data_IF_211537101993
#
_entry.id   IF_211537101993
#
_cell.length_a   1.000
_cell.length_b   1.000
_cell.length_c   1.000
_cell.angle_alpha   90.00
_cell.angle_beta   90.00
_cell.angle_gamma   90.00
#
_symmetry.space_group_name_H-M   'P 1'
#
loop_
_entity.id
_entity.type
_entity.pdbx_description
1 polymer ?
#
# COMPACT_ATOMS: atom_id res chain seq x y z
N UNK A 1 -11.38 2.75 -14.38
CA UNK A 1 -11.89 2.21 -13.25
C UNK A 1 -12.15 3.12 -12.12
N UNK A 2 -12.76 2.86 -11.86
CA UNK A 2 -13.28 4.06 -10.53
C UNK A 2 -12.25 3.88 -8.78
N UNK A 3 -11.97 5.21 -8.86
CA UNK A 3 -11.52 5.11 -7.16
C UNK A 3 -11.97 4.47 -6.20
N UNK A 4 -13.23 4.12 -5.92
CA UNK A 4 -13.97 3.67 -5.18
C UNK A 4 -13.86 2.02 -5.32
N UNK A 5 -13.57 1.44 -6.52
CA UNK A 5 -13.81 -0.18 -6.58
C UNK A 5 -12.00 -0.21 -6.28
N UNK A 6 -10.91 0.72 -6.63
CA UNK A 6 -9.59 0.61 -5.83
C UNK A 6 -9.42 0.52 -4.37
N UNK A 7 -9.99 1.42 -3.39
CA UNK A 7 -10.16 1.45 -2.70
C UNK A 7 -10.18 -0.20 -1.54
N UNK A 8 -11.39 -0.47 -2.39
CA UNK A 8 -12.17 -1.95 -2.42
C UNK A 8 -11.32 -2.93 -2.34
N UNK A 9 -10.33 -2.67 -3.41
CA UNK A 9 -9.67 -3.77 -3.98
C UNK A 9 -8.18 -4.04 -2.77
N UNK A 10 -7.69 -2.85 -1.98
CA UNK A 10 -7.00 -2.95 -1.40
C UNK A 10 -7.59 -3.06 -0.02
N UNK A 11 -8.67 -2.78 0.41
CA UNK A 11 -9.21 -3.59 1.84
C UNK A 11 -9.53 -4.44 1.99
N UNK A 12 -10.38 -5.69 1.00
CA UNK A 12 -11.19 -6.80 0.97
C UNK A 12 -9.90 -7.38 -0.17
N UNK A 13 -9.02 -7.23 -0.36
CA UNK A 13 -8.27 -8.45 -0.94
C UNK A 13 -6.75 -7.90 -0.56
N UNK A 14 -5.94 -6.95 -0.88
CA UNK A 14 -4.75 -6.76 -0.89
C UNK A 14 -4.41 -7.32 0.74
N UNK A 15 -5.09 -6.47 1.61
CA UNK A 15 -4.43 -7.15 3.14
C UNK A 15 -4.60 -8.39 3.61
N UNK A 16 -5.60 -8.98 2.95
CA UNK A 16 -5.70 -10.16 3.89
C UNK A 16 -4.73 -11.09 3.06
N UNK A 17 -4.25 -10.30 1.76
CA UNK A 17 -3.16 -11.76 1.08
C UNK A 17 -2.25 -11.30 1.48
N UNK A 18 -1.96 -10.64 1.88
CA UNK A 18 -0.44 -10.17 2.31
C UNK A 18 -0.18 -10.12 3.51
N UNK A 19 -1.33 -10.52 4.91
CA UNK A 19 -1.04 -11.24 5.72
C UNK A 19 -1.13 -12.41 5.57
N UNK A 20 -1.36 -12.91 4.80
CA UNK A 20 -1.79 -14.57 4.36
C UNK A 20 -0.29 -15.23 4.04
N UNK A 21 0.30 -14.42 3.06
CA UNK A 21 1.23 -14.74 2.33
C UNK A 21 2.77 -14.29 3.03
N UNK A 22 2.75 -13.52 3.40
CA UNK A 22 4.22 -12.29 3.86
C UNK A 22 3.90 -11.73 5.14
N UNK A 23 3.68 -13.43 6.06
CA UNK A 23 3.55 -12.33 7.48
C UNK A 23 5.03 -12.24 8.63
N UNK A 24 5.96 -13.10 7.83
CA UNK A 24 7.38 -12.32 8.06
C UNK A 24 8.24 -12.24 7.71
N UNK A 25 7.74 -11.54 6.50
CA UNK A 25 8.49 -10.59 5.08
C UNK A 25 8.42 -9.22 5.26
N UNK A 26 9.58 -8.62 5.10
CA UNK A 26 9.12 -6.76 4.55
C UNK A 26 8.81 -6.72 3.20
N UNK A 27 7.62 -6.40 3.18
CA UNK A 27 6.84 -6.01 2.09
C UNK A 27 7.13 -4.83 1.81
N UNK A 28 6.99 -4.16 0.57
CA UNK A 28 7.25 -2.51 -0.46
C UNK A 28 5.92 -2.57 -0.97
N UNK A 29 5.11 -1.36 -0.89
CA UNK A 29 4.02 -1.30 -2.32
C UNK A 29 4.90 -0.24 -3.10
N UNK A 30 4.33 -1.05 -4.66
CA UNK A 30 5.21 -0.03 -5.31
C UNK A 30 4.03 0.02 -6.19
N UNK A 31 4.32 1.88 -6.78
CA UNK A 31 3.53 2.56 -7.55
C UNK A 31 3.83 3.10 -8.73
N UNK A 32 2.83 2.83 -9.84
CA UNK A 32 3.16 3.33 -11.13
C UNK A 32 2.95 4.65 -11.76
N UNK A 33 2.34 5.45 -11.22
CA UNK A 33 2.57 6.73 -10.67
C UNK A 33 0.85 7.07 -11.50
N UNK A 34 -0.05 5.99 -11.76
CA UNK A 34 -1.30 6.34 -12.20
C UNK A 34 -2.16 7.04 -10.46
N UNK A 35 -3.10 8.40 -11.16
CA UNK A 35 -3.81 9.32 -10.32
C UNK A 35 -4.76 8.64 -9.28
N UNK A 36 -5.05 7.77 -9.65
CA UNK A 36 -6.14 6.37 -8.54
C UNK A 36 -5.46 6.21 -7.32
N UNK A 37 -4.14 5.73 -7.60
CA UNK A 37 -3.01 5.59 -6.56
C UNK A 37 -3.19 6.19 -5.58
N UNK A 38 -2.45 7.89 -5.98
CA UNK A 38 -2.53 9.15 -5.42
C UNK A 38 -3.53 9.24 -4.91
N UNK A 39 -4.82 8.89 -4.97
CA UNK A 39 -5.78 9.62 -4.07
C UNK A 39 -5.44 9.29 -2.63
N UNK A 40 -6.00 10.66 -1.60
CA UNK A 40 -6.27 10.34 -0.04
C UNK A 40 -6.30 9.18 0.36
N UNK A 41 -7.45 8.67 -0.14
CA UNK A 41 -8.02 8.07 0.55
C UNK A 41 -6.89 5.80 0.48
N UNK A 42 -7.14 6.07 -1.15
CA UNK A 42 -5.85 5.23 -1.38
C UNK A 42 -4.79 4.98 -0.84
N UNK A 43 -3.93 5.95 -0.41
CA UNK A 43 -2.56 6.29 0.36
C UNK A 43 -2.84 5.89 1.68
N UNK A 44 -4.15 6.35 2.59
CA UNK A 44 -4.45 5.90 3.72
C UNK A 44 -4.65 4.41 3.58
N UNK A 45 -4.85 4.14 3.29
CA UNK A 45 -5.82 2.56 2.93
C UNK A 45 -4.15 1.67 2.74
N UNK A 46 -2.79 2.30 1.84
CA UNK A 46 -2.04 1.49 1.83
C UNK A 46 -0.77 1.89 3.25
N UNK A 47 -0.75 2.71 3.38
CA UNK A 47 -0.56 2.88 4.59
C UNK A 47 -0.84 2.15 5.64
N UNK A 48 -2.24 2.10 5.99
CA UNK A 48 -2.27 0.92 7.20
C UNK A 48 -2.20 -0.28 6.66
N UNK A 49 -1.72 -0.79 6.05
CA UNK A 49 -1.02 -1.72 5.69
C UNK A 49 0.47 -2.18 5.45
N UNK A 50 1.06 -1.29 5.29
CA UNK A 50 2.55 -1.06 4.86
C UNK A 50 3.30 0.04 6.25
N UNK A 51 3.04 0.66 6.54
CA UNK A 51 4.06 1.70 7.77
C UNK A 51 4.39 1.26 8.57
N UNK A 52 3.76 0.33 8.66
CA UNK A 52 4.29 -0.81 10.28
C UNK A 52 5.08 -2.09 9.65
N UNK A 53 5.10 -2.51 8.39
CA UNK A 53 5.71 -3.93 7.99
C UNK A 53 7.36 -3.76 7.75
N UNK A 54 7.89 -2.15 7.17
CA UNK A 54 9.44 -2.30 6.86
C UNK A 54 9.26 -1.07 7.56
N UNK A 55 10.94 -1.35 8.14
CA UNK A 55 11.23 -0.17 9.57
C UNK A 55 11.40 1.34 8.50
N UNK A 56 11.07 2.35 9.01
CA UNK A 56 11.16 3.43 8.47
C UNK A 56 12.90 3.72 7.57
N UNK A 57 13.17 3.28 8.52
CA UNK A 57 14.72 3.39 7.55
C UNK A 57 15.25 2.47 6.69
N UNK A 58 14.42 1.51 6.35
CA UNK A 58 14.57 0.13 5.13
C UNK A 58 13.38 0.78 4.44
N UNK A 59 12.79 1.96 4.71
CA UNK A 59 11.87 2.05 3.47
C UNK A 59 12.72 3.04 2.81
N UNK A 60 12.54 2.64 1.26
CA UNK A 60 13.28 3.72 0.15
C UNK A 60 13.30 4.94 -0.03
N UNK A 61 13.89 5.88 0.03
CA UNK A 61 13.20 7.51 -0.06
C UNK A 61 12.60 7.50 -1.35
N UNK A 62 11.88 6.86 -1.94
CA UNK A 62 11.05 6.80 -2.75
C UNK A 62 9.06 6.69 -2.62
N UNK A 63 9.26 6.05 -1.30
CA UNK A 63 7.88 6.37 -0.53
C UNK A 63 7.76 7.92 -0.14
N UNK A 64 8.72 8.81 -0.18
CA UNK A 64 8.87 10.07 0.45
C UNK A 64 8.29 11.04 -0.74
N UNK A 65 8.78 10.70 -2.00
CA UNK A 65 8.40 11.70 -3.42
C UNK A 65 6.70 11.83 -3.45
N UNK A 66 6.26 11.86 -2.40
CA UNK A 66 4.59 12.46 -3.40
C UNK A 66 4.57 13.58 -3.70
#
# INVERSE_FOLDING_TARGET
MDRFLYIKLIQQQLKPHIDRLYDDVDVIWQDDGDSKHRSHYALQQIDEIFNDRVKPEEQADKMADI
#
